data_IF_318553656564
#
_entry.id   IF_318553656564
#
_cell.length_a   1.000
_cell.length_b   1.000
_cell.length_c   1.000
_cell.angle_alpha   90.00
_cell.angle_beta   90.00
_cell.angle_gamma   90.00
#
_symmetry.space_group_name_H-M   'P 1'
#
loop_
_entity.id
_entity.type
_entity.pdbx_description
1 polymer ?
#
# COMPACT_ATOMS: atom_id res chain seq x y z
N UNK A 1 -51.56 49.99 9.94
CA UNK A 1 -51.90 49.23 11.12
C UNK A 1 -52.60 48.11 11.04
N UNK A 2 -52.32 46.62 10.70
CA UNK A 2 -52.99 45.90 10.42
C UNK A 2 -54.00 45.60 11.07
N UNK A 3 -55.45 44.84 10.82
CA UNK A 3 -56.44 44.53 11.39
C UNK A 3 -56.40 43.24 11.67
N UNK A 4 -57.27 42.48 12.64
CA UNK A 4 -57.49 41.05 12.77
C UNK A 4 -58.91 40.69 13.83
N UNK A 5 -59.89 40.90 12.86
CA UNK A 5 -61.19 40.08 13.70
C UNK A 5 -60.90 38.84 13.20
N UNK A 6 -61.85 38.41 13.86
CA UNK A 6 -61.99 36.81 13.66
C UNK A 6 -63.06 36.22 12.75
N UNK A 7 -63.05 35.74 11.85
CA UNK A 7 -63.95 34.44 11.88
C UNK A 7 -63.55 32.82 11.05
N UNK A 8 -64.06 32.06 11.69
CA UNK A 8 -63.52 30.93 11.32
C UNK A 8 -63.54 30.31 10.03
N UNK A 9 -63.22 29.84 9.47
CA UNK A 9 -63.12 29.05 8.69
C UNK A 9 -62.69 27.09 8.26
N UNK A 10 -63.41 26.45 8.69
CA UNK A 10 -63.17 24.77 8.54
C UNK A 10 -63.19 24.10 7.16
N UNK A 11 -62.19 24.31 6.98
CA UNK A 11 -61.84 23.45 5.18
C UNK A 11 -61.07 22.28 5.55
N UNK A 12 -61.83 21.36 6.13
CA UNK A 12 -61.37 20.36 5.51
C UNK A 12 -60.42 19.61 4.38
N UNK A 13 -59.23 19.45 4.39
CA UNK A 13 -58.19 18.57 2.93
C UNK A 13 -57.61 17.57 3.81
N UNK A 14 -58.77 16.74 4.23
CA UNK A 14 -58.13 15.60 4.67
C UNK A 14 -57.34 14.87 3.45
N UNK A 15 -55.73 15.04 2.96
CA UNK A 15 -54.86 14.21 2.75
C UNK A 15 -54.01 14.52 3.14
N UNK A 16 -53.63 14.67 3.93
CA UNK A 16 -52.22 14.01 4.76
C UNK A 16 -52.30 13.26 5.37
N UNK A 17 -51.62 12.11 4.08
CA UNK A 17 -51.49 10.78 3.87
C UNK A 17 -50.36 10.89 4.26
N UNK A 18 -49.82 10.66 5.93
CA UNK A 18 -48.60 10.47 6.96
C UNK A 18 -47.37 9.64 6.18
N UNK A 19 -46.83 10.75 5.59
CA UNK A 19 -44.94 10.29 5.13
C UNK A 19 -44.61 9.72 6.19
N UNK A 20 -44.53 8.18 5.94
CA UNK A 20 -43.71 7.34 6.80
C UNK A 20 -42.17 7.65 6.55
N UNK A 21 -41.74 8.10 5.97
CA UNK A 21 -40.72 8.79 5.93
C UNK A 21 -40.15 9.92 7.08
N UNK A 22 -41.40 10.81 7.09
CA UNK A 22 -41.07 11.54 8.29
C UNK A 22 -40.98 11.36 9.60
N UNK A 23 -41.88 10.37 9.84
CA UNK A 23 -41.82 9.33 11.00
C UNK A 23 -40.97 8.90 11.81
N UNK A 24 -39.69 8.62 10.63
CA UNK A 24 -38.13 8.16 10.92
C UNK A 24 -37.29 9.08 11.93
N UNK A 25 -37.94 10.78 12.12
CA UNK A 25 -37.39 11.80 11.99
C UNK A 25 -38.42 12.36 13.93
N UNK A 26 -39.44 11.68 14.08
CA UNK A 26 -40.10 11.60 15.26
C UNK A 26 -39.44 11.01 16.48
N UNK A 27 -39.36 12.37 17.83
CA UNK A 27 -38.77 11.75 18.65
C UNK A 27 -39.22 10.09 19.52
N UNK A 28 -40.64 9.92 19.21
CA UNK A 28 -41.37 8.57 19.69
C UNK A 28 -41.03 7.20 18.65
N UNK A 29 -40.15 7.59 17.47
CA UNK A 29 -40.11 6.69 16.19
C UNK A 29 -38.74 6.77 15.33
N UNK A 30 -37.57 7.60 16.20
CA UNK A 30 -36.72 7.73 15.24
C UNK A 30 -35.31 7.29 16.18
N UNK A 31 -34.38 6.96 14.80
CA UNK A 31 -33.38 5.91 15.12
C UNK A 31 -31.92 7.04 15.82
N UNK A 32 -31.50 8.15 15.34
CA UNK A 32 -31.18 9.23 15.90
C UNK A 32 -31.36 9.90 16.99
N UNK A 33 -31.20 9.46 18.01
CA UNK A 33 -31.13 10.02 19.60
C UNK A 33 -29.71 10.48 20.53
N UNK A 34 -28.99 11.71 20.20
CA UNK A 34 -27.64 11.64 20.83
C UNK A 34 -27.50 11.27 22.26
N UNK A 35 -27.26 10.11 22.75
CA UNK A 35 -26.84 9.86 23.95
C UNK A 35 -26.75 10.67 25.21
N UNK A 36 -26.27 12.23 24.68
CA UNK A 36 -26.15 13.06 25.85
C UNK A 36 -27.54 14.01 25.68
N UNK A 37 -28.01 13.74 24.70
CA UNK A 37 -29.56 14.70 25.03
C UNK A 37 -30.38 13.87 26.06
N UNK A 38 -30.54 13.94 27.12
CA UNK A 38 -31.57 13.33 27.98
C UNK A 38 -32.69 12.60 27.45
N UNK A 39 -33.24 12.01 27.19
CA UNK A 39 -34.64 11.57 25.92
C UNK A 39 -35.49 12.10 27.62
N UNK A 40 -36.76 12.42 26.40
CA UNK A 40 -37.62 12.84 27.54
C UNK A 40 -38.36 11.90 27.85
N UNK A 41 -38.80 11.84 28.84
CA UNK A 41 -39.40 10.62 29.84
C UNK A 41 -40.86 9.90 29.06
N UNK A 42 -41.35 10.44 28.15
CA UNK A 42 -42.43 10.16 27.68
C UNK A 42 -42.05 9.00 26.35
N UNK A 43 -40.61 9.39 25.86
CA UNK A 43 -40.04 8.53 24.49
C UNK A 43 -39.26 7.28 25.52
N UNK A 44 -38.90 7.38 26.34
CA UNK A 44 -38.06 6.12 27.24
C UNK A 44 -39.67 5.27 27.70
N UNK A 45 -40.74 5.47 28.10
CA UNK A 45 -41.99 4.84 28.59
C UNK A 45 -42.58 4.35 27.26
N UNK A 46 -42.14 4.80 25.92
CA UNK A 46 -42.68 4.30 24.40
C UNK A 46 -42.20 3.67 24.18
N UNK A 47 -40.84 3.64 24.33
CA UNK A 47 -39.80 2.53 23.68
C UNK A 47 -39.80 1.34 24.81
N UNK A 48 -40.25 1.57 26.43
CA UNK A 48 -40.44 0.23 27.71
C UNK A 48 -41.77 -0.11 26.69
N UNK A 49 -42.95 0.21 26.26
CA UNK A 49 -43.70 -0.05 25.77
C UNK A 49 -43.87 -0.83 24.61
N UNK A 50 -42.75 -0.52 23.70
CA UNK A 50 -42.70 -1.59 23.00
C UNK A 50 -41.92 -3.02 22.80
N UNK A 51 -41.22 -3.32 24.08
CA UNK A 51 -40.43 -4.33 24.57
C UNK A 51 -40.82 -4.77 26.05
N UNK A 52 -42.25 -4.32 26.76
CA UNK A 52 -42.53 -5.00 27.41
C UNK A 52 -42.70 -6.11 27.71
N UNK A 53 -41.78 -7.31 27.51
CA UNK A 53 -42.18 -9.03 27.36
C UNK A 53 -41.19 -8.63 28.72
N UNK A 54 -41.40 -9.45 30.27
CA UNK A 54 -40.47 -9.92 31.21
C UNK A 54 -39.85 -11.15 30.94
N UNK A 55 -40.08 -11.45 29.65
CA UNK A 55 -39.15 -12.61 29.02
C UNK A 55 -38.23 -12.05 28.05
N UNK A 56 -36.90 -12.08 28.37
CA UNK A 56 -35.63 -11.96 27.48
C UNK A 56 -35.53 -12.42 26.28
N UNK A 57 -36.26 -13.78 26.18
CA UNK A 57 -36.27 -14.61 24.57
C UNK A 57 -37.44 -14.06 23.73
N UNK A 58 -38.52 -13.65 24.28
CA UNK A 58 -39.41 -13.02 23.22
C UNK A 58 -38.72 -11.41 22.92
N UNK A 59 -38.28 -10.91 23.72
CA UNK A 59 -37.57 -9.61 23.66
C UNK A 59 -36.55 -9.46 22.19
N UNK A 60 -35.47 -10.68 22.37
CA UNK A 60 -34.96 -11.04 21.63
C UNK A 60 -35.13 -11.18 19.98
N UNK A 61 -36.76 -12.27 20.16
CA UNK A 61 -36.83 -12.38 19.00
C UNK A 61 -37.54 -11.43 17.97
N UNK A 62 -38.30 -10.45 18.82
CA UNK A 62 -38.77 -8.99 18.38
C UNK A 62 -37.45 -8.15 17.92
N UNK A 63 -36.47 -8.01 18.17
CA UNK A 63 -34.92 -7.33 17.74
C UNK A 63 -34.24 -7.73 16.94
N UNK A 64 -34.99 -9.31 16.86
CA UNK A 64 -34.29 -10.29 15.07
C UNK A 64 -35.30 -9.85 14.08
N UNK A 65 -36.78 -9.95 14.43
CA UNK A 65 -37.58 -9.47 13.27
C UNK A 65 -37.33 -8.56 13.00
N UNK A 66 -37.12 -6.95 13.56
CA UNK A 66 -36.81 -5.95 13.18
C UNK A 66 -35.61 -5.68 12.92
N UNK A 67 -34.75 -6.51 12.80
CA UNK A 67 -33.22 -6.71 12.43
C UNK A 67 -33.69 -7.26 11.02
N UNK A 68 -34.62 -8.02 10.69
CA UNK A 68 -34.50 -8.86 9.18
C UNK A 68 -35.11 -7.68 8.56
N UNK A 69 -36.28 -6.91 8.92
CA UNK A 69 -37.12 -6.17 8.23
C UNK A 69 -35.75 -4.92 7.28
N UNK A 70 -35.43 -4.18 8.72
CA UNK A 70 -34.17 -3.18 8.13
C UNK A 70 -33.31 -4.14 6.91
N UNK A 71 -32.90 -5.36 7.53
CA UNK A 71 -31.40 -6.13 6.19
C UNK A 71 -32.27 -6.67 4.74
N UNK A 72 -33.84 -6.89 5.05
CA UNK A 72 -34.70 -7.11 3.90
C UNK A 72 -35.06 -5.65 3.22
N UNK A 73 -34.53 -4.41 3.70
CA UNK A 73 -34.50 -3.20 3.62
C UNK A 73 -33.13 -2.75 2.95
N UNK A 74 -32.48 -3.06 3.27
CA UNK A 74 -30.91 -2.85 2.86
C UNK A 74 -29.99 -1.79 3.72
N UNK A 75 -31.28 -1.38 4.93
CA UNK A 75 -30.64 -0.67 5.84
C UNK A 75 -29.52 -1.74 6.79
N UNK A 76 -28.53 -2.02 6.13
CA UNK A 76 -27.41 -2.67 7.47
C UNK A 76 -26.70 -1.50 8.79
N UNK A 77 -27.09 -0.30 8.48
CA UNK A 77 -26.96 0.53 9.78
C UNK A 77 -27.93 0.48 10.63
N UNK A 78 -29.32 0.01 10.43
CA UNK A 78 -30.44 -0.33 11.26
C UNK A 78 -30.51 -1.23 11.93
N UNK A 79 -30.45 -2.18 10.91
CA UNK A 79 -30.35 -3.99 11.10
C UNK A 79 -29.10 -4.50 12.43
N UNK A 80 -27.98 -3.90 11.98
CA UNK A 80 -27.00 -3.66 12.81
C UNK A 80 -27.13 -3.37 14.02
N UNK A 81 -27.84 -1.94 14.62
CA UNK A 81 -28.75 -1.61 15.61
C UNK A 81 -29.11 -2.98 16.27
N UNK A 82 -30.59 -2.89 15.57
CA UNK A 82 -31.46 -3.77 16.09
C UNK A 82 -30.82 -5.33 16.41
N UNK A 83 -29.95 -5.88 15.71
CA UNK A 83 -29.40 -6.99 16.37
C UNK A 83 -28.98 -7.24 17.43
N UNK A 84 -27.84 -5.56 17.94
CA UNK A 84 -27.50 -5.26 18.94
C UNK A 84 -28.48 -5.05 19.68
N UNK A 85 -29.63 -4.61 20.10
CA UNK A 85 -30.62 -4.90 20.89
C UNK A 85 -30.72 -6.08 21.16
N UNK A 86 -31.24 -6.76 20.39
CA UNK A 86 -31.32 -7.95 20.51
C UNK A 86 -30.36 -8.90 21.64
N UNK A 87 -28.68 -8.55 21.22
CA UNK A 87 -28.41 -9.54 22.06
C UNK A 87 -28.12 -8.58 23.64
N UNK A 88 -28.53 -7.09 23.36
CA UNK A 88 -28.28 -6.77 24.89
C UNK A 88 -30.02 -7.30 25.63
N UNK A 89 -30.58 -8.00 25.09
CA UNK A 89 -32.23 -8.43 26.11
C UNK A 89 -31.41 -9.39 26.64
N UNK A 90 -30.43 -9.79 26.11
CA UNK A 90 -29.80 -11.30 27.27
C UNK A 90 -30.68 -12.52 27.20
N UNK A 91 -30.87 -12.94 25.75
CA UNK A 91 -31.64 -14.80 25.94
C UNK A 91 -30.92 -15.46 26.23
N UNK A 92 -31.67 -16.24 26.89
CA UNK A 92 -31.16 -17.71 27.45
C UNK A 92 -31.07 -18.87 26.74
N UNK A 93 -31.70 -18.41 25.70
CA UNK A 93 -31.34 -19.11 23.92
C UNK A 93 -29.88 -18.87 23.11
N UNK A 94 -28.49 -19.98 23.32
CA UNK A 94 -27.41 -19.83 23.01
C UNK A 94 -27.87 -19.86 21.71
N UNK A 95 -28.68 -20.45 20.67
CA UNK A 95 -29.09 -20.50 19.44
C UNK A 95 -29.53 -19.56 18.87
N UNK A 96 -30.09 -18.84 19.37
CA UNK A 96 -31.10 -17.95 19.48
C UNK A 96 -29.49 -16.41 19.14
N UNK A 97 -28.80 -16.39 20.36
CA UNK A 97 -27.68 -15.53 20.38
C UNK A 97 -26.83 -15.64 19.27
N UNK A 98 -26.82 -16.49 18.53
CA UNK A 98 -25.39 -17.30 17.56
C UNK A 98 -26.15 -16.87 16.49
N UNK A 99 -27.45 -17.18 15.92
CA UNK A 99 -28.34 -16.20 14.71
C UNK A 99 -28.15 -14.46 15.17
N UNK A 100 -28.76 -14.11 16.04
CA UNK A 100 -28.25 -12.65 15.64
C UNK A 100 -26.82 -12.25 16.07
N UNK A 101 -25.82 -12.74 16.54
CA UNK A 101 -24.45 -13.03 15.55
C UNK A 101 -24.09 -12.64 14.40
N UNK A 102 -24.56 -13.65 14.05
CA UNK A 102 -24.42 -13.66 12.68
C UNK A 102 -24.70 -13.14 11.59
N UNK A 103 -26.10 -12.70 11.83
CA UNK A 103 -27.09 -11.71 11.12
C UNK A 103 -26.45 -10.67 11.38
N UNK A 104 -25.76 -9.90 12.30
CA UNK A 104 -25.01 -8.55 12.69
C UNK A 104 -23.81 -8.50 11.56
N UNK A 105 -22.97 -9.82 11.69
CA UNK A 105 -21.93 -9.98 11.05
C UNK A 105 -22.14 -9.96 9.40
N UNK A 106 -23.35 -10.67 8.93
CA UNK A 106 -23.35 -10.00 7.65
C UNK A 106 -23.86 -8.89 6.86
N UNK A 107 -24.48 -8.05 8.15
CA UNK A 107 -24.80 -6.85 7.86
C UNK A 107 -22.88 -5.63 8.27
N UNK A 108 -22.70 -6.50 9.09
CA UNK A 108 -21.37 -5.83 8.63
C UNK A 108 -20.10 -6.21 7.57
N UNK A 109 -20.80 -7.06 6.95
CA UNK A 109 -19.62 -8.26 6.04
C UNK A 109 -20.42 -6.87 4.35
N UNK A 110 -21.65 -6.76 4.71
CA UNK A 110 -22.09 -5.67 3.66
C UNK A 110 -21.55 -3.96 3.32
N UNK A 111 -21.44 -3.87 4.47
CA UNK A 111 -20.68 -2.71 5.11
C UNK A 111 -19.27 -2.54 4.89
N UNK A 112 -18.56 -3.93 4.42
CA UNK A 112 -17.38 -3.68 4.38
C UNK A 112 -16.12 -3.96 5.69
N UNK A 113 -17.06 -4.03 7.00
CA UNK A 113 -16.63 -4.13 8.27
C UNK A 113 -16.05 -5.39 8.78
N UNK A 114 -15.16 -5.98 7.80
CA UNK A 114 -14.79 -7.66 7.64
C UNK A 114 -14.37 -7.38 9.19
N UNK A 115 -13.21 -6.74 9.86
CA UNK A 115 -12.47 -6.97 11.41
C UNK A 115 -13.68 -7.64 12.13
N UNK A 116 -15.41 -6.50 12.09
CA UNK A 116 -16.33 -6.70 12.93
C UNK A 116 -17.31 -7.70 12.96
N UNK A 117 -16.88 -8.50 11.25
CA UNK A 117 -17.62 -9.36 10.90
C UNK A 117 -17.13 -10.66 11.64
N UNK A 118 -15.84 -10.96 11.26
CA UNK A 118 -15.14 -11.88 11.80
C UNK A 118 -14.94 -12.05 12.93
N UNK A 119 -15.15 -10.86 14.21
CA UNK A 119 -15.39 -11.14 15.49
C UNK A 119 -16.72 -11.95 16.26
N UNK A 120 -17.75 -11.04 15.27
CA UNK A 120 -19.33 -11.48 15.52
C UNK A 120 -18.95 -13.06 15.02
N UNK A 121 -18.91 -13.22 14.17
CA UNK A 121 -19.12 -14.65 13.57
C UNK A 121 -18.18 -16.12 14.44
N UNK A 122 -16.79 -15.22 15.04
CA UNK A 122 -16.17 -16.32 16.19
C UNK A 122 -16.85 -16.10 17.31
N UNK A 123 -18.17 -15.29 17.81
CA UNK A 123 -18.83 -15.58 19.12
C UNK A 123 -19.97 -15.81 18.74
N UNK A 124 -20.98 -16.21 17.27
CA UNK A 124 -21.61 -16.80 17.04
C UNK A 124 -21.12 -18.90 17.12
N UNK A 125 -19.81 -18.81 16.28
CA UNK A 125 -19.49 -20.54 16.65
C UNK A 125 -18.83 -20.58 17.93
N UNK A 126 -19.20 -19.73 18.97
CA UNK A 126 -18.49 -20.08 20.54
C UNK A 126 -19.75 -20.65 20.86
N UNK A 127 -21.05 -19.84 21.00
CA UNK A 127 -22.27 -20.23 20.80
C UNK A 127 -22.77 -21.64 20.52
N UNK A 128 -22.79 -21.44 19.11
CA UNK A 128 -23.96 -22.69 18.17
C UNK A 128 -22.29 -23.40 17.19
N UNK A 129 -21.65 -23.93 17.73
CA UNK A 129 -20.38 -24.50 16.64
C UNK A 129 -21.13 -25.76 15.71
N UNK A 130 -22.27 -25.81 15.52
CA UNK A 130 -23.23 -26.57 14.73
C UNK A 130 -23.43 -25.22 13.20
N UNK A 131 -22.99 -24.11 13.81
CA UNK A 131 -23.64 -23.24 12.73
C UNK A 131 -23.32 -22.79 11.77
N UNK A 132 -23.18 -23.74 10.82
CA UNK A 132 -22.64 -23.55 9.41
C UNK A 132 -22.03 -21.94 8.83
N UNK A 133 -23.39 -21.47 8.65
CA UNK A 133 -23.32 -20.06 8.10
C UNK A 133 -22.45 -19.39 8.88
N UNK A 134 -22.37 -19.20 10.33
CA UNK A 134 -21.27 -18.09 10.98
C UNK A 134 -19.69 -18.61 10.57
N UNK A 135 -19.62 -19.96 10.04
CA UNK A 135 -18.27 -20.09 9.77
C UNK A 135 -17.59 -19.84 8.26
N UNK A 136 -18.96 -19.96 7.60
CA UNK A 136 -19.21 -19.69 5.89
C UNK A 136 -18.74 -18.07 5.87
N UNK A 137 -19.23 -17.38 6.74
CA UNK A 137 -19.55 -16.02 6.62
C UNK A 137 -18.04 -15.42 6.84
N UNK A 138 -17.70 -16.29 8.15
CA UNK A 138 -16.14 -15.67 8.93
C UNK A 138 -15.61 -15.62 7.76
N UNK A 139 -15.35 -17.31 7.04
CA UNK A 139 -14.38 -17.61 6.20
C UNK A 139 -13.86 -16.73 5.18
N UNK A 140 -15.25 -16.14 4.67
CA UNK A 140 -15.32 -15.14 3.55
C UNK A 140 -15.02 -13.68 3.72
N UNK A 141 -15.13 -13.13 5.20
CA UNK A 141 -14.74 -12.21 5.52
C UNK A 141 -13.18 -12.23 5.63
N UNK A 142 -12.35 -13.10 6.19
CA UNK A 142 -11.16 -13.76 6.28
C UNK A 142 -10.62 -13.49 4.94
N UNK A 143 -11.20 -13.79 3.98
CA UNK A 143 -10.56 -13.88 2.55
C UNK A 143 -10.54 -12.66 2.08
N UNK A 144 -11.63 -11.84 2.14
CA UNK A 144 -11.49 -10.17 2.13
C UNK A 144 -10.74 -9.27 2.58
N UNK A 145 -10.07 -10.11 3.61
CA UNK A 145 -9.12 -9.12 3.72
C UNK A 145 -7.59 -10.37 3.78
N UNK A 146 -7.41 -10.98 2.94
CA UNK A 146 -6.32 -11.62 3.19
C UNK A 146 -5.58 -12.48 4.11
N UNK A 147 -6.62 -12.97 5.08
CA UNK A 147 -5.93 -13.55 6.47
C UNK A 147 -6.41 -14.87 6.30
N UNK A 148 -5.24 -15.55 5.22
CA UNK A 148 -5.38 -17.11 4.68
C UNK A 148 -5.70 -17.92 5.94
N UNK A 149 -4.40 -17.76 6.78
CA UNK A 149 -4.79 -18.37 8.17
C UNK A 149 -5.86 -18.65 8.48
N UNK A 150 -6.12 -17.27 9.22
CA UNK A 150 -7.48 -17.34 10.06
C UNK A 150 -8.50 -17.97 9.27
N UNK A 151 -8.67 -18.09 7.85
CA UNK A 151 -9.47 -18.76 7.52
C UNK A 151 -9.54 -20.38 7.00
N UNK A 152 -8.25 -20.59 7.05
CA UNK A 152 -7.80 -22.28 6.84
C UNK A 152 -8.23 -22.94 8.25
N UNK A 153 -7.67 -21.95 9.67
CA UNK A 153 -8.09 -22.59 10.51
C UNK A 153 -9.70 -22.28 10.89
N UNK A 154 -10.16 -21.34 10.65
CA UNK A 154 -11.94 -21.37 10.18
C UNK A 154 -12.89 -22.72 9.72
N UNK A 155 -11.95 -22.64 8.47
CA UNK A 155 -12.65 -23.71 7.46
C UNK A 155 -12.10 -25.47 8.15
N UNK A 156 -11.13 -25.11 8.99
CA UNK A 156 -10.65 -27.24 9.44
C UNK A 156 -11.20 -27.09 10.59
N UNK A 157 -11.72 -26.63 11.75
CA UNK A 157 -12.48 -26.34 12.91
C UNK A 157 -13.87 -26.47 12.65
N UNK A 158 -14.60 -26.07 11.56
CA UNK A 158 -15.66 -26.04 10.88
C UNK A 158 -16.08 -27.21 10.28
N UNK A 159 -15.26 -27.84 9.60
CA UNK A 159 -15.25 -29.32 9.05
C UNK A 159 -15.51 -30.30 10.00
N UNK A 160 -14.33 -30.09 10.82
CA UNK A 160 -14.52 -31.36 11.92
C UNK A 160 -15.28 -31.47 13.14
N UNK A 161 -16.27 -30.11 12.63
CA UNK A 161 -17.57 -30.57 13.58
C UNK A 161 -18.90 -31.43 12.76
N UNK A 162 -18.55 -30.29 11.45
CA UNK A 162 -19.57 -31.02 9.71
C UNK A 162 -18.98 -31.28 8.57
N UNK A 163 -18.30 -32.45 8.71
CA UNK A 163 -17.73 -32.96 7.47
C UNK A 163 -17.85 -33.01 6.63
N UNK A 164 -19.75 -33.25 6.30
CA UNK A 164 -20.45 -33.53 5.33
C UNK A 164 -21.13 -32.45 4.86
N UNK A 165 -21.07 -30.96 4.95
CA UNK A 165 -21.66 -29.83 4.71
C UNK A 165 -20.56 -29.36 3.22
N UNK A 166 -21.54 -29.18 2.11
CA UNK A 166 -21.58 -28.63 0.85
C UNK A 166 -20.72 -27.28 1.16
N UNK A 167 -21.18 -26.67 1.79
CA UNK A 167 -21.33 -25.19 1.99
C UNK A 167 -19.90 -24.65 3.01
N UNK A 168 -19.19 -25.92 3.51
CA UNK A 168 -18.13 -25.26 4.32
C UNK A 168 -16.97 -26.13 2.92
N UNK A 169 -17.14 -27.34 2.19
CA UNK A 169 -16.30 -27.71 1.21
C UNK A 169 -16.35 -26.52 0.37
N UNK A 170 -17.21 -25.84 -0.50
CA UNK A 170 -17.30 -24.66 -1.34
C UNK A 170 -16.55 -23.71 -1.06
N UNK A 171 -16.26 -23.47 0.39
CA UNK A 171 -15.25 -22.16 1.03
C UNK A 171 -13.89 -23.04 1.14
N UNK A 172 -13.81 -24.02 1.56
CA UNK A 172 -12.53 -24.35 1.75
C UNK A 172 -11.88 -24.64 0.33
N UNK A 173 -12.08 -24.85 -0.28
CA UNK A 173 -11.88 -24.94 -1.79
C UNK A 173 -11.28 -23.70 -2.42
N UNK A 174 -12.19 -22.47 -1.91
CA UNK A 174 -11.93 -21.08 -2.10
C UNK A 174 -10.89 -20.52 -1.52
N UNK A 175 -10.67 -21.07 -0.28
CA UNK A 175 -9.51 -20.58 0.58
C UNK A 175 -8.12 -21.44 0.39
N UNK A 176 -8.18 -22.51 -0.27
CA UNK A 176 -7.31 -22.84 -0.63
C UNK A 176 -6.59 -23.05 -1.83
N UNK A 177 -7.67 -22.29 -2.77
CA UNK A 177 -7.04 -21.87 -4.23
C UNK A 177 -6.37 -20.51 -3.63
N UNK A 178 -6.92 -20.04 -3.20
CA UNK A 178 -6.42 -18.15 -3.11
C UNK A 178 -4.76 -18.66 -2.11
N UNK A 179 -4.86 -19.74 -1.28
CA UNK A 179 -3.27 -20.31 -0.68
C UNK A 179 -2.58 -20.34 -2.02
N UNK A 180 -2.35 -21.22 -2.80
CA UNK A 180 -2.30 -21.55 -3.71
C UNK A 180 -1.15 -20.45 -4.76
N UNK A 181 -2.71 -20.01 -4.99
CA UNK A 181 -2.38 -18.56 -5.52
C UNK A 181 -1.33 -17.53 -5.14
N UNK A 182 -1.04 -17.57 -3.55
CA UNK A 182 -0.38 -16.46 -2.81
C UNK A 182 1.24 -17.44 -2.76
N UNK A 183 1.03 -18.85 -2.71
CA UNK A 183 2.75 -19.48 -2.75
C UNK A 183 3.51 -19.36 -4.16
N UNK A 184 2.43 -19.51 -4.97
CA UNK A 184 2.77 -19.04 -6.40
C UNK A 184 3.85 -18.21 -6.51
N UNK A 185 3.51 -16.72 -6.14
CA UNK A 185 3.66 -15.58 -5.93
C UNK A 185 5.23 -15.24 -5.19
N UNK A 186 4.61 -16.25 -4.17
CA UNK A 186 5.99 -16.21 -2.78
C UNK A 186 7.36 -16.92 -4.02
N UNK A 187 6.59 -17.93 -4.36
CA UNK A 187 7.69 -18.81 -5.37
C UNK A 187 8.98 -17.86 -6.11
N UNK A 188 7.60 -17.51 -7.29
CA UNK A 188 7.86 -16.51 -8.29
C UNK A 188 8.99 -15.60 -7.65
N UNK A 189 8.79 -14.60 -6.52
CA UNK A 189 8.99 -13.33 -5.98
C UNK A 189 10.82 -14.18 -5.82
N UNK A 190 10.94 -15.45 -4.71
CA UNK A 190 12.29 -15.89 -4.44
C UNK A 190 12.88 -15.70 -5.48
N UNK A 191 12.18 -16.76 -6.83
CA UNK A 191 13.21 -17.48 -7.42
C UNK A 191 13.66 -16.47 -8.26
N UNK A 192 12.84 -15.05 -8.41
CA UNK A 192 13.19 -13.72 -9.01
C UNK A 192 14.90 -13.30 -8.34
N UNK A 193 14.78 -13.10 -7.42
CA UNK A 193 15.08 -12.65 -5.84
C UNK A 193 16.55 -13.15 -5.62
N UNK A 194 16.57 -14.66 -6.07
CA UNK A 194 17.90 -15.80 -6.12
C UNK A 194 18.86 -15.89 -7.57
N UNK A 195 17.83 -15.40 -8.41
CA UNK A 195 18.23 -15.19 -9.86
C UNK A 195 19.13 -13.83 -9.83
N UNK A 196 18.69 -12.67 -9.44
CA UNK A 196 19.41 -11.15 -9.00
C UNK A 196 20.83 -11.83 -8.45
N UNK A 197 20.53 -12.64 -7.41
CA UNK A 197 21.78 -12.79 -6.26
C UNK A 197 22.97 -13.47 -6.75
N UNK A 198 22.67 -14.58 -8.09
CA UNK A 198 23.21 -15.31 -8.50
C UNK A 198 24.21 -14.86 -9.42
N UNK A 199 23.46 -13.98 -10.40
CA UNK A 199 23.46 -12.63 -11.63
C UNK A 199 24.75 -11.91 -10.65
N UNK A 200 24.49 -10.94 -9.89
CA UNK A 200 25.34 -10.41 -9.25
C UNK A 200 26.30 -10.88 -8.77
N UNK A 201 26.85 -12.24 -8.00
CA UNK A 201 27.93 -12.69 -7.63
C UNK A 201 28.66 -13.39 -8.87
N UNK A 202 28.27 -13.66 -10.12
CA UNK A 202 28.68 -14.05 -11.61
C UNK A 202 29.71 -12.51 -11.77
N UNK A 203 29.15 -11.55 -11.65
CA UNK A 203 29.37 -9.98 -12.15
C UNK A 203 30.72 -9.81 -11.34
N UNK A 204 30.32 -10.02 -9.86
CA UNK A 204 31.82 -9.40 -8.67
C UNK A 204 33.00 -10.14 -9.44
N UNK A 205 32.51 -11.93 -9.32
CA UNK A 205 34.16 -12.68 -9.69
C UNK A 205 34.79 -12.27 -11.06
N UNK A 206 34.18 -11.79 -11.80
CA UNK A 206 34.37 -11.30 -13.21
C UNK A 206 34.91 -10.28 -12.94
N UNK A 207 35.15 -8.93 -12.32
CA UNK A 207 34.94 -8.15 -12.08
C UNK A 207 36.61 -8.09 -10.92
N UNK A 208 36.72 -8.90 -10.23
CA UNK A 208 37.89 -9.17 -9.00
C UNK A 208 38.90 -10.09 -10.11
N UNK A 209 38.53 -10.96 -10.98
CA UNK A 209 39.60 -11.25 -12.10
C UNK A 209 39.86 -10.45 -13.32
N UNK A 210 39.68 -9.15 -13.24
CA UNK A 210 40.09 -8.24 -14.04
C UNK A 210 40.66 -7.30 -13.27
N UNK A 211 40.57 -7.41 -12.05
CA UNK A 211 41.56 -6.07 -10.77
C UNK A 211 40.43 -4.97 -10.91
N UNK A 212 39.52 -5.05 -10.87
CA UNK A 212 38.38 -3.96 -10.17
C UNK A 212 37.95 -3.72 -8.97
N UNK A 213 38.11 -2.99 -8.09
CA UNK A 213 37.69 -3.23 -7.00
C UNK A 213 36.67 -3.08 -6.84
N UNK A 214 35.64 -3.83 -5.83
CA UNK A 214 34.11 -3.36 -5.55
C UNK A 214 34.01 -3.20 -4.16
N UNK A 215 33.84 -1.95 -3.57
CA UNK A 215 33.30 -1.09 -2.63
C UNK A 215 32.01 -1.64 -2.00
N UNK A 216 31.73 -2.82 -1.17
CA UNK A 216 30.53 -3.50 -1.00
C UNK A 216 30.04 -2.36 0.29
N UNK A 217 30.60 -1.23 0.78
CA UNK A 217 30.15 -0.19 1.95
C UNK A 217 29.20 0.89 1.43
N UNK A 218 29.56 1.09 -0.35
CA UNK A 218 29.51 1.96 -0.73
C UNK A 218 27.68 1.58 -0.56
N UNK A 219 26.51 2.87 -0.16
CA UNK A 219 25.41 2.60 -0.40
C UNK A 219 25.13 2.58 -2.05
N UNK A 220 23.92 1.82 -2.65
CA UNK A 220 23.64 2.03 -3.76
C UNK A 220 22.74 3.18 -3.94
N UNK A 221 22.95 4.00 -5.03
CA UNK A 221 22.64 5.34 -5.23
C UNK A 221 21.26 5.32 -5.90
N UNK A 222 19.90 5.46 -5.24
CA UNK A 222 18.47 5.80 -5.72
C UNK A 222 18.19 6.14 -6.69
N UNK A 223 18.17 5.41 -7.73
CA UNK A 223 18.17 6.22 -9.49
C UNK A 223 16.94 5.48 -9.73
N UNK A 224 15.51 6.73 -10.47
CA UNK A 224 14.70 6.27 -10.57
C UNK A 224 14.30 4.50 -12.18
N UNK A 225 13.56 4.11 -11.48
CA UNK A 225 13.17 2.72 -12.07
C UNK A 225 13.02 2.85 -13.58
N UNK A 226 13.03 3.60 -13.70
CA UNK A 226 12.58 3.68 -15.55
C UNK A 226 13.56 3.86 -16.61
N UNK A 227 14.97 3.33 -15.68
CA UNK A 227 16.11 3.43 -16.44
C UNK A 227 17.41 2.48 -15.81
N UNK A 228 17.24 0.79 -15.40
CA UNK A 228 18.24 0.53 -14.74
C UNK A 228 18.68 -0.01 -15.84
N UNK A 229 19.82 0.09 -16.29
CA UNK A 229 20.70 -0.32 -17.10
C UNK A 229 21.94 -0.84 -16.39
N UNK A 230 21.80 -2.05 -15.82
CA UNK A 230 23.32 -2.67 -14.98
C UNK A 230 24.52 -2.54 -16.41
N UNK A 231 25.89 -3.23 -15.09
CA UNK A 231 26.62 -3.38 -15.49
C UNK A 231 26.43 -4.93 -16.38
N UNK A 232 26.90 -5.07 -17.85
CA UNK A 232 27.13 -6.54 -18.32
C UNK A 232 28.73 -7.21 -19.06
N UNK A 233 28.59 -8.16 -19.63
CA UNK A 233 29.53 -8.73 -20.32
C UNK A 233 28.89 -9.03 -21.75
N UNK A 234 29.69 -8.31 -22.95
CA UNK A 234 28.96 -8.40 -24.19
C UNK A 234 29.57 -9.98 -24.44
N UNK A 235 29.11 -10.38 -25.46
CA UNK A 235 29.68 -11.31 -26.39
C UNK A 235 30.87 -11.92 -26.82
N UNK A 236 31.65 -10.82 -26.76
CA UNK A 236 33.16 -10.22 -26.76
C UNK A 236 33.55 -10.49 -26.18
N UNK A 237 33.67 -10.43 -24.68
CA UNK A 237 33.94 -10.24 -23.24
C UNK A 237 33.88 -8.78 -22.63
N UNK A 238 33.63 -7.69 -23.68
CA UNK A 238 33.72 -6.60 -23.11
C UNK A 238 32.75 -6.06 -22.21
N UNK A 239 33.45 -4.96 -21.34
CA UNK A 239 32.39 -4.72 -20.18
C UNK A 239 31.79 -3.34 -20.91
N UNK A 240 30.60 -3.81 -20.48
CA UNK A 240 29.83 -2.30 -20.76
C UNK A 240 29.13 -1.75 -19.25
N UNK A 241 29.43 -0.48 -18.91
CA UNK A 241 28.95 0.43 -18.15
C UNK A 241 28.24 0.98 -17.86
N UNK A 242 27.09 1.74 -16.71
CA UNK A 242 26.73 2.58 -16.60
C UNK A 242 27.40 4.06 -16.32
N UNK A 243 27.36 4.87 -16.61
CA UNK A 243 28.55 6.05 -16.03
C UNK A 243 27.10 7.26 -15.55
N UNK A 244 27.39 7.44 -14.71
CA UNK A 244 26.52 8.67 -13.54
C UNK A 244 27.92 10.21 -13.72
N UNK A 245 27.39 11.13 -14.80
CA UNK A 245 28.34 12.43 -14.49
C UNK A 245 27.65 13.12 -13.42
N UNK A 246 28.49 13.78 -12.33
CA UNK A 246 27.57 14.64 -11.07
C UNK A 246 28.83 15.93 -11.89
N UNK A 247 27.78 17.12 -11.62
CA UNK A 247 27.86 18.50 -11.86
C UNK A 247 27.98 19.24 -10.37
N UNK A 248 28.76 18.97 -9.12
CA UNK A 248 28.63 19.46 -8.08
C UNK A 248 28.37 21.29 -7.84
N UNK A 249 28.80 21.84 -8.87
CA UNK A 249 28.77 23.20 -8.63
C UNK A 249 26.59 23.18 -8.25
N UNK A 250 25.65 22.88 -9.85
CA UNK A 250 25.05 22.71 -9.65
C UNK A 250 24.03 22.07 -8.99
N UNK A 251 24.28 21.15 -8.92
CA UNK A 251 23.80 19.96 -8.13
C UNK A 251 22.86 19.01 -9.85
N UNK A 252 23.38 19.11 -10.47
CA UNK A 252 22.86 18.24 -11.75
C UNK A 252 23.66 17.01 -11.91
N UNK A 253 22.76 16.17 -12.98
CA UNK A 253 23.79 14.77 -13.19
C UNK A 253 23.49 14.81 -14.54
N UNK A 254 23.93 13.92 -15.04
CA UNK A 254 23.57 13.46 -16.19
C UNK A 254 24.16 11.55 -16.44
N UNK A 255 23.31 11.25 -17.05
CA UNK A 255 23.45 9.29 -16.87
C UNK A 255 23.43 8.75 -18.54
N UNK A 256 24.72 8.10 -18.74
CA UNK A 256 24.53 7.34 -19.63
C UNK A 256 24.31 5.89 -19.40
N UNK A 257 23.81 4.93 -19.82
CA UNK A 257 23.38 3.68 -19.33
C UNK A 257 23.97 2.80 -20.09
N UNK A 258 24.62 2.66 -21.41
CA UNK A 258 25.37 1.48 -22.08
C UNK A 258 26.72 2.57 -22.42
N UNK A 259 27.98 1.95 -21.43
CA UNK A 259 29.07 2.59 -22.41
C UNK A 259 30.17 1.68 -21.81
N UNK A 260 30.54 1.08 -23.39
CA UNK A 260 31.69 0.40 -23.77
C UNK A 260 32.65 0.96 -22.63
N UNK A 261 33.63 -0.20 -22.66
CA UNK A 261 35.36 -0.23 -21.81
C UNK A 261 35.90 0.43 -22.42
N UNK A 262 35.92 0.23 -24.05
CA UNK A 262 36.77 0.60 -25.11
C UNK A 262 36.67 2.60 -25.38
N UNK A 263 35.57 3.09 -24.66
CA UNK A 263 35.32 4.45 -24.84
C UNK A 263 36.13 4.91 -24.07
N UNK A 264 36.34 6.61 -24.63
CA UNK A 264 37.10 7.70 -23.78
C UNK A 264 35.84 8.13 -23.31
N UNK A 265 36.22 8.67 -21.82
CA UNK A 265 35.44 9.91 -21.03
C UNK A 265 35.10 10.47 -21.62
N UNK A 266 35.90 11.56 -22.60
CA UNK A 266 35.72 13.03 -23.42
C UNK A 266 34.62 12.19 -24.24
N UNK A 267 34.64 11.33 -25.12
CA UNK A 267 33.77 10.93 -26.05
C UNK A 267 32.37 11.07 -24.88
N UNK A 268 32.33 10.28 -23.59
CA UNK A 268 30.75 10.12 -23.60
C UNK A 268 30.20 11.24 -23.25
N UNK A 269 31.50 12.18 -22.76
CA UNK A 269 30.82 13.74 -22.56
C UNK A 269 30.75 14.53 -23.48
N UNK A 270 30.83 14.29 -24.38
CA UNK A 270 30.44 14.60 -26.01
C UNK A 270 29.08 14.37 -26.13
N UNK A 271 28.66 13.50 -25.96
CA UNK A 271 27.39 12.82 -26.13
C UNK A 271 26.38 13.88 -25.28
N UNK A 272 26.63 14.23 -23.66
CA UNK A 272 26.33 14.98 -22.59
C UNK A 272 26.19 16.26 -23.16
N UNK A 273 27.28 16.81 -23.29
CA UNK A 273 27.47 18.33 -24.07
C UNK A 273 27.78 18.65 -25.59
N UNK A 274 26.12 17.97 -26.17
CA UNK A 274 26.38 18.44 -27.76
C UNK A 274 26.47 19.75 -28.11
N UNK A 275 27.34 19.77 -28.77
CA UNK A 275 28.24 21.75 -29.03
C UNK A 275 26.78 21.84 -29.98
N UNK A 276 26.24 21.05 -30.91
CA UNK A 276 25.45 21.61 -32.22
C UNK A 276 24.21 21.90 -31.24
N UNK A 277 23.75 21.85 -30.09
CA UNK A 277 22.74 21.73 -29.38
C UNK A 277 22.97 23.16 -28.50
N UNK A 278 21.62 24.17 -27.76
CA UNK A 278 21.49 24.93 -26.85
C UNK A 278 21.94 24.52 -26.02
N UNK A 279 22.68 25.31 -24.96
CA UNK A 279 23.28 25.09 -23.28
C UNK A 279 22.12 24.59 -22.96
N UNK A 280 22.38 23.84 -21.46
CA UNK A 280 21.66 23.11 -21.06
C UNK A 280 20.81 24.42 -19.66
N UNK A 281 20.01 24.88 -19.65
CA UNK A 281 19.57 25.47 -18.50
C UNK A 281 20.22 25.85 -17.11
N UNK A 282 20.48 25.32 -16.74
CA UNK A 282 21.66 25.12 -15.65
C UNK A 282 22.68 25.46 -16.08
N UNK A 283 23.37 25.67 -17.31
CA UNK A 283 24.73 25.93 -17.79
C UNK A 283 24.53 26.87 -18.93
N UNK A 284 23.89 28.53 -18.46
CA UNK A 284 23.62 29.29 -19.53
C UNK A 284 24.93 29.76 -20.07
N UNK A 285 25.72 29.72 -19.66
CA UNK A 285 27.16 30.78 -19.96
C UNK A 285 27.99 29.36 -20.62
N UNK A 286 28.02 28.28 -20.20
CA UNK A 286 28.79 27.38 -21.16
C UNK A 286 30.16 27.10 -20.51
N UNK A 287 29.94 27.28 -19.37
CA UNK A 287 31.11 27.04 -18.05
C UNK A 287 32.00 25.54 -18.31
N UNK A 288 30.66 24.91 -18.36
CA UNK A 288 30.98 23.24 -18.71
C UNK A 288 31.61 22.63 -20.67
N UNK A 289 32.32 23.89 -20.87
CA UNK A 289 32.37 23.89 -22.17
C UNK A 289 33.73 22.32 -22.53
N UNK A 290 34.01 21.65 -23.54
CA UNK A 290 34.81 20.34 -23.86
C UNK A 290 36.01 20.96 -24.34
N UNK A 291 35.89 22.33 -24.76
CA UNK A 291 36.95 23.49 -25.42
C UNK A 291 37.91 23.71 -24.75
N UNK A 292 39.16 23.94 -25.27
CA UNK A 292 40.67 25.20 -24.35
C UNK A 292 40.37 24.16 -23.04
N UNK A 293 40.24 22.71 -22.86
CA UNK A 293 40.48 22.09 -21.38
C UNK A 293 40.00 22.78 -20.48
N UNK A 294 39.09 23.29 -20.48
CA UNK A 294 38.18 24.24 -19.17
C UNK A 294 37.21 22.95 -18.84
N UNK A 295 37.55 21.79 -18.80
CA UNK A 295 37.19 21.05 -17.79
C UNK A 295 37.70 20.03 -17.33
N UNK A 296 37.77 19.14 -15.69
CA UNK A 296 38.90 18.74 -15.24
C UNK A 296 37.44 17.60 -14.71
N UNK A 297 38.07 16.19 -14.87
CA UNK A 297 37.25 15.03 -14.43
C UNK A 297 37.24 13.95 -13.32
N UNK A 298 37.13 14.30 -12.10
CA UNK A 298 37.53 13.36 -10.98
C UNK A 298 36.51 12.01 -10.72
N UNK A 299 36.90 11.36 -9.93
CA UNK A 299 36.73 10.30 -9.21
C UNK A 299 36.95 10.30 -8.12
N UNK A 300 36.02 9.56 -6.87
CA UNK A 300 36.65 9.52 -5.40
C UNK A 300 37.41 8.25 -5.31
N UNK A 301 38.16 8.36 -4.17
CA UNK A 301 39.30 7.45 -3.67
C UNK A 301 38.19 6.66 -2.71
N UNK A 302 38.30 5.19 -3.29
CA UNK A 302 37.79 4.23 -2.28
C UNK A 302 37.52 4.50 -0.61
N UNK A 303 38.96 4.58 -0.40
CA UNK A 303 39.74 4.32 1.27
C UNK A 303 40.10 5.72 1.67
N UNK A 304 40.74 6.80 0.88
CA UNK A 304 41.22 8.38 1.30
C UNK A 304 40.14 9.15 1.23
N UNK A 305 38.56 8.51 0.60
CA UNK A 305 37.92 9.93 0.83
C UNK A 305 38.15 11.18 -0.20
N UNK A 306 39.24 10.95 -1.04
CA UNK A 306 39.79 12.15 -1.88
C UNK A 306 39.10 12.48 -3.06
N UNK A 307 39.41 13.67 -3.93
CA UNK A 307 39.17 12.91 -5.18
C UNK A 307 39.76 13.39 -6.31
N UNK A 308 40.27 12.28 -7.40
CA UNK A 308 41.67 11.98 -7.68
C UNK A 308 41.25 12.29 -9.31
N UNK A 309 42.04 13.14 -9.49
CA UNK A 309 42.13 13.35 -10.93
C UNK A 309 42.34 12.64 -11.99
N UNK A 310 41.19 12.18 -12.88
CA UNK A 310 41.42 11.25 -14.41
C UNK A 310 41.12 12.18 -15.86
N UNK A 311 42.07 11.56 -16.13
CA UNK A 311 42.25 12.66 -17.84
C UNK A 311 41.08 12.03 -18.61
N UNK A 312 40.37 13.02 -19.47
CA UNK A 312 39.60 12.88 -19.74
C UNK A 312 39.72 12.04 -21.11
N UNK A 313 41.09 12.21 -21.70
CA UNK A 313 41.32 10.65 -22.65
C UNK A 313 41.55 9.71 -22.23
N UNK A 314 41.25 9.48 -21.30
CA UNK A 314 41.53 7.84 -20.91
C UNK A 314 40.55 7.04 -21.52
N UNK A 315 40.20 5.85 -21.45
CA UNK A 315 39.03 5.13 -21.73
C UNK A 315 38.98 4.39 -20.33
N UNK A 316 37.85 4.18 -20.20
CA UNK A 316 37.07 3.51 -19.51
C UNK A 316 37.45 2.36 -18.53
N UNK A 317 38.38 1.50 -19.69
CA UNK A 317 39.16 0.18 -18.86
C UNK A 317 40.38 0.78 -18.16
N UNK A 318 40.48 2.16 -18.92
CA UNK A 318 41.80 2.69 -18.05
C UNK A 318 41.45 3.28 -16.55
N UNK A 319 40.29 3.86 -16.86
CA UNK A 319 39.68 4.45 -15.31
C UNK A 319 39.62 3.30 -14.59
N UNK A 320 39.16 2.29 -14.60
CA UNK A 320 38.52 1.04 -13.77
C UNK A 320 39.73 0.55 -12.94
N UNK A 321 41.13 0.90 -13.79
CA UNK A 321 42.68 -0.12 -13.17
C UNK A 321 42.90 1.22 -12.66
N UNK A 322 42.38 2.60 -12.24
CA UNK A 322 43.26 3.46 -11.70
C UNK A 322 43.28 3.10 -10.10
N UNK A 323 44.79 3.49 -9.33
CA UNK A 323 44.67 3.26 -7.75
C UNK A 323 43.97 3.92 -6.83
N UNK A 324 43.21 3.44 -6.37
CA UNK A 324 41.97 4.02 -5.31
C UNK A 324 40.26 4.26 -6.09
N UNK A 325 40.35 3.71 -7.17
CA UNK A 325 39.05 3.62 -8.26
C UNK A 325 38.42 2.21 -7.88
N UNK A 326 37.07 2.03 -7.27
CA UNK A 326 36.25 1.39 -7.02
C UNK A 326 34.72 1.68 -7.43
N UNK A 327 34.04 0.27 -7.61
CA UNK A 327 32.62 0.08 -7.88
C UNK A 327 31.91 0.05 -6.99
N UNK A 328 30.63 0.52 -6.50
CA UNK A 328 29.71 0.21 -5.36
C UNK A 328 29.05 -0.94 -5.20
N UNK A 329 28.41 -1.58 -5.23
CA UNK A 329 27.00 -2.65 -4.99
C UNK A 329 26.10 -2.39 -6.31
N UNK A 330 26.05 -1.30 -7.04
CA UNK A 330 25.35 -0.52 -7.82
C UNK A 330 26.09 -0.73 -9.41
N UNK A 331 27.44 -1.23 -9.13
CA UNK A 331 27.86 -1.33 -10.48
C UNK A 331 28.03 -0.30 -11.14
N UNK A 332 28.38 0.89 -10.81
CA UNK A 332 28.25 2.09 -11.31
C UNK A 332 29.22 3.19 -11.39
N UNK A 333 29.59 3.58 -12.78
CA UNK A 333 30.89 4.53 -12.60
C UNK A 333 30.17 6.13 -11.90
N UNK A 334 30.59 6.09 -11.16
CA UNK A 334 30.57 8.18 -10.98
C UNK A 334 31.69 9.11 -11.08
N UNK A 335 31.51 9.81 -12.07
CA UNK A 335 32.45 11.12 -12.34
C UNK A 335 31.93 11.88 -12.03
N UNK A 336 33.26 13.18 -11.41
CA UNK A 336 32.77 14.09 -10.89
C UNK A 336 33.04 15.39 -11.86
N UNK A 337 32.24 16.10 -12.74
CA UNK A 337 32.84 17.12 -14.01
C UNK A 337 32.92 18.07 -13.10
N UNK A 338 33.81 18.93 -13.78
CA UNK A 338 34.34 20.16 -12.83
C UNK A 338 34.72 21.34 -13.62
N UNK A 339 34.65 22.43 -13.93
CA UNK A 339 35.15 23.45 -14.81
C UNK A 339 35.98 24.67 -14.09
N UNK A 340 37.06 24.70 -15.41
CA UNK A 340 38.06 25.77 -14.23
C UNK A 340 37.42 27.07 -14.82
N UNK A 341 36.67 27.13 -15.73
CA UNK A 341 35.91 28.23 -16.03
C UNK A 341 35.24 28.96 -14.65
N UNK A 342 34.44 28.34 -14.19
CA UNK A 342 33.81 28.73 -13.11
C UNK A 342 35.37 28.88 -11.38
N UNK A 343 35.95 29.76 -11.81
CA UNK A 343 37.28 30.47 -11.07
C UNK A 343 36.91 30.45 -9.65
N UNK A 344 35.55 30.66 -8.93
CA UNK A 344 35.35 30.56 -7.47
C UNK A 344 35.19 29.31 -7.12
N UNK A 345 34.16 28.57 -7.95
CA UNK A 345 33.93 27.38 -7.24
C UNK A 345 34.94 26.35 -7.37
N UNK A 346 35.91 26.52 -8.37
CA UNK A 346 37.03 25.14 -8.71
C UNK A 346 38.09 25.81 -8.02
N UNK A 347 38.13 26.94 -7.48
CA UNK A 347 39.68 27.26 -6.62
C UNK A 347 38.98 26.57 -5.02
N UNK A 348 37.59 26.55 -4.64
CA UNK A 348 36.98 26.33 -3.12
C UNK A 348 37.18 24.46 -3.17
N UNK A 349 36.94 24.04 -4.48
CA UNK A 349 36.73 22.58 -4.52
C UNK A 349 38.02 22.36 -4.53
N UNK A 350 38.89 22.65 -4.83
CA UNK A 350 40.54 21.98 -5.02
C UNK A 350 41.01 21.97 -3.41
N UNK A 351 40.90 23.52 -2.50
CA UNK A 351 41.04 23.37 -1.12
C UNK A 351 40.22 22.34 -0.37
N UNK A 352 39.21 22.27 -0.56
CA UNK A 352 38.25 21.19 0.39
C UNK A 352 38.42 19.90 0.01
N UNK A 353 38.33 19.27 -1.35
CA UNK A 353 37.99 18.06 -1.87
C UNK A 353 39.02 17.14 -2.11
N UNK A 354 40.51 17.71 -2.68
CA UNK A 354 41.39 17.18 -3.41
C UNK A 354 42.76 16.89 -2.56
#
# INVERSE_FOLDING_TARGET
>A
MSVAKNSLDNTGNSNDAIDWDDMVYHPAFGADIDPKAGLHPATEALQALKYESEDSDANARSYKEEGNYYYKGKDFSKAILSYTGGLRAKSSDSKLNAILYTNRAVCHFYLKNYRSCIRDCKSAVSLSPDYVKAYVKGIEACLALSKIDEALELSSTGLNILPSSPELLDVQYKVLKKQMELDKEVEQRSRLDCRKENDMNTEYEILKSRGIDVNLKLKPIDMPEVGCSTFYVDSLGKFHWPILFMYPEFGQTDFLRDVIESSMIIDCLKLVFDVNQPPPPWDPKRLYSLEDDAIEVYFEHDIMKKFILCSPQCTIKKLTKQNGFSVGRDLLIILHVISKRSTHFYSSWKDEKI
#
